data_IF_833218867186
#
_entry.id   IF_833218867186
#
_cell.length_a   1.000
_cell.length_b   1.000
_cell.length_c   1.000
_cell.angle_alpha   90.00
_cell.angle_beta   90.00
_cell.angle_gamma   90.00
#
_symmetry.space_group_name_H-M   'P 1'
#
loop_
_entity.id
_entity.type
_entity.pdbx_description
1 polymer ?
#
# COMPACT_ATOMS: atom_id res chain seq x y z
N UNK A 1 -5.09 -48.81 2.89
CA UNK A 1 -5.22 -47.62 1.50
C UNK A 1 -7.07 -47.40 2.12
N UNK A 2 -7.47 -46.67 2.44
CA UNK A 2 -7.54 -44.88 3.12
C UNK A 2 -8.42 -44.39 3.05
N UNK A 3 -8.29 -43.97 4.84
CA UNK A 3 -9.48 -43.16 5.10
C UNK A 3 -10.05 -42.19 4.05
N UNK A 4 -11.58 -42.13 4.19
CA UNK A 4 -12.16 -41.00 3.16
C UNK A 4 -13.88 -41.34 3.70
N UNK A 5 -14.51 -42.01 3.60
CA UNK A 5 -15.52 -42.58 4.38
C UNK A 5 -15.49 -41.71 5.67
N UNK A 6 -15.31 -42.37 6.89
CA UNK A 6 -14.66 -42.06 8.43
C UNK A 6 -14.70 -40.69 8.49
N UNK A 7 -13.90 -39.71 7.68
CA UNK A 7 -12.93 -38.94 8.04
C UNK A 7 -14.71 -37.53 7.87
N UNK A 8 -15.33 -37.98 6.15
CA UNK A 8 -16.55 -37.30 5.86
C UNK A 8 -17.58 -37.26 6.94
N UNK A 9 -17.91 -38.09 7.49
CA UNK A 9 -18.80 -38.97 8.64
C UNK A 9 -18.23 -38.04 10.15
N UNK A 10 -17.02 -37.62 10.26
CA UNK A 10 -16.72 -37.16 11.41
C UNK A 10 -16.54 -35.67 11.57
N UNK A 11 -16.52 -35.22 10.41
CA UNK A 11 -16.62 -33.90 9.73
C UNK A 11 -17.85 -33.76 10.36
N UNK A 12 -18.71 -33.87 9.85
CA UNK A 12 -20.47 -34.09 9.87
C UNK A 12 -20.58 -33.83 11.68
N UNK A 13 -20.10 -34.77 12.37
CA UNK A 13 -20.37 -35.22 13.91
C UNK A 13 -19.53 -34.02 14.96
N UNK A 14 -18.80 -33.83 14.40
CA UNK A 14 -17.93 -32.87 15.45
C UNK A 14 -18.66 -31.34 14.68
N UNK A 15 -19.13 -30.98 13.67
CA UNK A 15 -20.18 -29.37 13.78
C UNK A 15 -21.43 -29.82 14.35
N UNK A 16 -21.31 -31.01 14.87
CA UNK A 16 -23.08 -31.15 15.69
C UNK A 16 -22.64 -31.13 16.98
N UNK A 17 -21.82 -30.95 17.67
CA UNK A 17 -21.15 -30.71 19.12
C UNK A 17 -20.91 -29.20 19.20
N UNK A 18 -20.55 -28.57 18.68
CA UNK A 18 -20.30 -26.89 18.85
C UNK A 18 -20.88 -25.61 17.87
N UNK A 19 -21.88 -26.15 17.42
CA UNK A 19 -23.46 -25.34 17.15
C UNK A 19 -23.05 -24.05 16.09
N UNK A 20 -21.80 -23.90 15.53
CA UNK A 20 -21.99 -22.77 14.52
C UNK A 20 -21.99 -23.07 12.91
N UNK A 21 -22.85 -23.17 12.27
CA UNK A 21 -23.42 -23.75 11.03
C UNK A 21 -22.59 -23.09 10.02
N UNK A 22 -21.82 -23.38 9.49
CA UNK A 22 -21.06 -22.86 8.04
C UNK A 22 -21.56 -23.26 6.90
N UNK A 23 -23.19 -22.38 6.20
CA UNK A 23 -23.94 -22.60 5.18
C UNK A 23 -22.66 -22.03 3.72
N UNK A 24 -22.17 -22.73 3.40
CA UNK A 24 -21.39 -22.82 2.01
C UNK A 24 -22.65 -22.85 1.20
N UNK A 25 -23.65 -21.37 0.52
CA UNK A 25 -23.77 -20.97 -0.09
C UNK A 25 -23.54 -21.04 -1.40
N UNK A 26 -23.44 -22.40 -2.22
CA UNK A 26 -23.05 -22.14 -3.64
C UNK A 26 -24.03 -21.10 -4.38
N UNK A 27 -23.21 -20.26 -4.41
CA UNK A 27 -23.51 -19.17 -5.70
C UNK A 27 -22.82 -18.34 -5.26
N UNK A 28 -22.14 -17.77 -5.07
CA UNK A 28 -20.96 -16.46 -5.15
C UNK A 28 -21.07 -15.73 -6.28
N UNK A 29 -22.04 -14.45 -6.39
CA UNK A 29 -22.15 -13.35 -6.39
C UNK A 29 -20.91 -12.36 -5.74
N UNK A 30 -20.36 -11.93 -6.45
CA UNK A 30 -19.05 -11.24 -5.86
C UNK A 30 -19.82 -9.82 -5.87
N UNK A 31 -20.47 -9.83 -4.97
CA UNK A 31 -21.54 -8.22 -5.07
C UNK A 31 -20.96 -7.49 -3.34
N UNK A 32 -20.89 -6.27 -3.79
CA UNK A 32 -20.42 -5.52 -2.14
C UNK A 32 -21.30 -5.71 -0.77
N UNK A 33 -22.50 -6.11 -0.94
CA UNK A 33 -23.43 -6.88 -0.15
C UNK A 33 -22.97 -8.31 0.43
N UNK A 34 -22.49 -9.36 -0.45
CA UNK A 34 -21.31 -10.45 -0.02
C UNK A 34 -20.32 -9.92 1.02
N UNK A 35 -19.44 -8.58 0.30
CA UNK A 35 -18.51 -8.75 1.01
C UNK A 35 -18.73 -7.87 2.33
N UNK A 36 -19.77 -7.17 2.79
CA UNK A 36 -20.07 -6.51 3.50
C UNK A 36 -20.03 -7.99 4.63
N UNK A 37 -20.98 -9.10 4.46
CA UNK A 37 -21.66 -10.42 5.63
C UNK A 37 -20.47 -10.87 6.07
N UNK A 38 -19.42 -11.04 4.89
CA UNK A 38 -18.12 -11.79 4.90
C UNK A 38 -16.91 -10.74 6.33
N UNK A 39 -17.13 -9.80 6.66
CA UNK A 39 -16.23 -9.23 6.97
C UNK A 39 -17.04 -8.93 8.80
N UNK A 40 -18.51 -8.96 8.47
CA UNK A 40 -19.20 -9.06 9.89
C UNK A 40 -19.16 -10.69 10.37
N UNK A 41 -19.31 -11.77 9.49
CA UNK A 41 -18.78 -12.84 9.97
C UNK A 41 -17.27 -12.76 10.84
N UNK A 42 -16.44 -12.25 10.16
CA UNK A 42 -15.09 -12.54 10.28
C UNK A 42 -15.13 -11.33 11.95
N UNK A 43 -15.70 -10.62 12.14
CA UNK A 43 -15.42 -9.52 13.32
C UNK A 43 -16.57 -10.84 14.82
N UNK A 44 -17.50 -11.29 13.90
CA UNK A 44 -18.57 -12.37 15.18
C UNK A 44 -17.08 -13.37 15.24
N UNK A 45 -16.40 -13.84 14.62
CA UNK A 45 -15.58 -15.05 14.53
C UNK A 45 -14.43 -14.42 15.89
N UNK A 46 -13.78 -13.23 15.35
CA UNK A 46 -12.60 -12.54 15.98
C UNK A 46 -12.93 -11.33 15.96
N UNK A 47 -13.48 -10.92 17.18
CA UNK A 47 -13.69 -9.53 17.59
C UNK A 47 -12.43 -8.54 17.64
N UNK A 48 -11.27 -9.17 17.02
CA UNK A 48 -9.75 -8.67 17.45
C UNK A 48 -8.89 -8.19 15.99
N UNK A 49 -9.82 -9.09 15.00
CA UNK A 49 -9.44 -8.95 13.96
C UNK A 49 -9.56 -7.56 12.94
N UNK A 50 -8.90 -6.67 13.00
CA UNK A 50 -8.20 -5.15 13.19
C UNK A 50 -9.05 -4.83 11.63
N UNK A 51 -8.41 -5.80 10.63
CA UNK A 51 -8.25 -5.60 9.20
C UNK A 51 -9.93 -5.52 8.52
N UNK A 52 -10.98 -7.01 9.00
CA UNK A 52 -11.89 -6.77 9.28
C UNK A 52 -13.03 -5.49 9.71
N UNK A 53 -12.44 -4.98 10.36
CA UNK A 53 -13.22 -3.77 11.22
C UNK A 53 -12.94 -2.79 10.10
N UNK A 54 -11.55 -2.52 9.81
CA UNK A 54 -11.22 -1.49 8.74
C UNK A 54 -11.99 -1.56 7.46
N UNK A 55 -12.05 -3.15 6.78
CA UNK A 55 -12.36 -2.75 5.68
C UNK A 55 -14.25 -2.83 5.38
N UNK A 56 -15.15 -3.40 6.75
CA UNK A 56 -16.51 -2.53 7.07
C UNK A 56 -16.52 -1.31 7.11
N UNK A 57 -15.80 -1.13 8.10
CA UNK A 57 -15.76 0.59 8.03
C UNK A 57 -15.74 1.36 6.69
N UNK A 58 -14.92 0.72 6.04
CA UNK A 58 -14.86 0.77 4.38
C UNK A 58 -16.03 1.08 3.62
N UNK A 59 -16.60 -0.17 3.49
CA UNK A 59 -17.86 -0.34 3.17
C UNK A 59 -19.28 0.38 3.36
N UNK A 60 -19.10 1.08 4.69
CA UNK A 60 -20.25 2.18 5.48
C UNK A 60 -19.84 3.57 5.15
N UNK A 61 -18.49 3.75 4.43
CA UNK A 61 -18.07 5.37 3.97
C UNK A 61 -18.19 5.31 2.86
N UNK A 62 -17.75 4.68 2.23
CA UNK A 62 -17.21 4.81 0.58
C UNK A 62 -18.11 3.90 -0.21
N UNK A 63 -18.71 2.76 -0.15
CA UNK A 63 -19.54 1.99 -1.04
C UNK A 63 -21.29 2.14 -0.52
N UNK A 64 -21.51 1.54 -1.77
CA UNK A 64 -23.29 1.63 -1.70
C UNK A 64 -23.22 -0.28 -0.87
N UNK A 65 -24.03 -0.12 0.16
CA UNK A 65 -24.28 -1.23 0.88
C UNK A 65 -25.53 -1.47 1.38
N UNK A 66 -26.03 -2.14 1.50
CA UNK A 66 -27.57 -2.30 2.46
C UNK A 66 -27.14 -2.18 3.58
N UNK A 67 -27.81 -1.25 4.42
CA UNK A 67 -27.91 -0.57 5.84
C UNK A 67 -26.54 0.34 5.91
N UNK A 68 -26.15 0.73 4.82
CA UNK A 68 -24.98 1.85 5.05
C UNK A 68 -25.37 3.02 5.64
N UNK A 69 -24.63 3.02 7.09
CA UNK A 69 -24.20 3.99 8.19
C UNK A 69 -23.26 4.81 8.11
N UNK A 70 -23.32 5.53 7.75
CA UNK A 70 -21.66 6.64 7.82
C UNK A 70 -21.68 6.70 9.40
N UNK A 71 -22.25 6.96 10.43
CA UNK A 71 -21.52 6.66 11.74
C UNK A 71 -21.11 5.54 12.52
N UNK A 72 -21.40 4.49 11.99
CA UNK A 72 -21.03 3.31 12.13
C UNK A 72 -19.73 2.75 11.55
N UNK A 73 -19.66 3.63 10.50
CA UNK A 73 -18.49 3.50 9.70
C UNK A 73 -17.23 4.38 10.26
N UNK A 74 -17.65 5.64 11.04
CA UNK A 74 -16.72 6.01 11.36
C UNK A 74 -16.05 5.85 12.55
N UNK A 75 -17.23 4.81 13.40
CA UNK A 75 -16.83 4.22 14.78
C UNK A 75 -15.87 3.18 14.73
N UNK A 76 -16.28 2.27 13.80
CA UNK A 76 -15.65 1.11 13.16
C UNK A 76 -14.16 1.49 13.04
N UNK A 77 -14.25 2.81 12.12
CA UNK A 77 -12.54 3.31 11.56
C UNK A 77 -11.70 3.75 12.63
N UNK A 78 -12.33 3.75 13.57
CA UNK A 78 -11.96 4.61 14.70
C UNK A 78 -11.04 3.54 15.95
N UNK A 79 -12.00 2.42 16.05
CA UNK A 79 -11.83 1.10 16.60
C UNK A 79 -10.48 0.38 15.81
N UNK A 80 -10.71 -0.26 14.70
CA UNK A 80 -9.38 0.01 13.89
C UNK A 80 -8.44 0.04 13.89
N UNK A 81 -8.61 1.80 13.69
CA UNK A 81 -6.88 2.85 14.07
C UNK A 81 -6.18 2.56 15.70
N UNK A 82 -7.24 2.24 16.66
CA UNK A 82 -6.79 2.33 17.89
C UNK A 82 -6.30 1.02 18.46
N UNK A 83 -6.66 0.21 17.52
CA UNK A 83 -6.40 -1.25 17.97
C UNK A 83 -5.13 -1.61 17.02
N UNK A 84 -4.54 -0.93 15.98
CA UNK A 84 -3.51 -1.26 15.49
C UNK A 84 -3.20 -1.19 13.83
N UNK A 85 -4.40 -1.17 13.40
CA UNK A 85 -4.64 -0.81 11.71
C UNK A 85 -4.00 -0.32 10.65
N UNK A 86 -2.66 -0.44 10.07
CA UNK A 86 -1.99 0.34 9.37
C UNK A 86 -3.37 0.86 8.32
N UNK A 87 -4.07 0.62 8.31
CA UNK A 87 -4.79 1.12 6.89
C UNK A 87 -5.92 1.92 7.41
N UNK A 88 -6.31 1.84 8.64
CA UNK A 88 -6.98 2.65 9.55
C UNK A 88 -6.93 3.31 10.11
N UNK A 89 -5.68 3.62 10.23
CA UNK A 89 -4.19 4.71 10.90
C UNK A 89 -4.30 5.59 9.98
N UNK A 90 -3.80 5.32 8.53
CA UNK A 90 -3.62 6.13 7.68
C UNK A 90 -4.78 6.77 7.23
N UNK A 91 -5.74 6.01 6.95
CA UNK A 91 -7.43 6.72 6.82
C UNK A 91 -7.67 7.83 7.44
N UNK A 92 -7.66 7.59 9.08
CA UNK A 92 -8.33 8.67 10.24
C UNK A 92 -7.37 9.50 9.86
N UNK A 93 -5.97 9.34 10.20
CA UNK A 93 -5.20 10.15 10.21
C UNK A 93 -5.04 11.21 9.06
N UNK A 94 -5.56 10.88 7.94
CA UNK A 94 -5.73 11.73 6.57
C UNK A 94 -7.37 12.29 6.67
N UNK A 95 -8.10 12.08 6.86
CA UNK A 95 -9.16 12.33 7.25
C UNK A 95 -9.88 13.10 8.43
N UNK A 96 -8.98 13.26 9.30
CA UNK A 96 -8.77 14.48 10.63
C UNK A 96 -8.18 15.59 9.79
N UNK A 97 -7.03 15.26 9.10
CA UNK A 97 -6.63 16.45 8.66
C UNK A 97 -7.49 17.03 6.85
N UNK A 98 -8.25 16.90 6.84
CA UNK A 98 -9.02 17.20 5.61
C UNK A 98 -10.22 18.21 6.72
N UNK A 99 -11.19 17.59 7.39
CA UNK A 99 -11.90 18.02 7.93
C UNK A 99 -12.01 18.80 9.13
N UNK A 100 -11.11 19.83 9.29
CA UNK A 100 -10.77 20.65 9.99
C UNK A 100 -9.71 22.01 10.29
N UNK A 101 -9.85 22.79 10.44
CA UNK A 101 -9.39 24.67 9.97
C UNK A 101 -8.44 24.60 11.52
N UNK A 102 -8.85 23.97 12.74
CA UNK A 102 -8.51 23.84 13.83
C UNK A 102 -7.24 23.03 14.26
N UNK A 103 -6.41 23.40 15.15
CA UNK A 103 -4.91 23.04 15.60
C UNK A 103 -4.83 22.00 16.16
N UNK A 104 -5.81 22.09 16.85
CA UNK A 104 -5.99 20.30 17.33
C UNK A 104 -6.29 19.18 16.76
N UNK A 105 -6.73 19.32 15.53
CA UNK A 105 -6.23 18.14 14.70
C UNK A 105 -5.87 17.52 13.78
N UNK A 106 -4.72 18.86 14.09
CA UNK A 106 -3.12 18.73 13.08
C UNK A 106 -2.59 17.47 14.12
N UNK A 107 -2.85 17.59 15.45
CA UNK A 107 -1.87 16.71 16.21
C UNK A 107 -2.03 15.23 16.23
N UNK A 108 -3.58 15.16 16.20
CA UNK A 108 -4.27 13.48 16.45
C UNK A 108 -4.18 13.10 14.77
N UNK A 109 -3.97 14.19 13.56
CA UNK A 109 -4.02 13.73 12.63
C UNK A 109 -2.31 12.37 12.17
N UNK A 110 -1.56 13.92 12.86
CA UNK A 110 -0.02 13.63 12.99
C UNK A 110 0.32 12.04 13.63
N UNK A 111 -0.65 11.80 14.89
CA UNK A 111 -0.01 10.83 15.79
C UNK A 111 -0.80 9.44 14.98
N UNK A 112 -1.85 9.75 14.37
CA UNK A 112 -2.27 8.39 13.30
C UNK A 112 -1.57 8.21 12.07
N UNK A 113 -0.82 9.19 11.53
CA UNK A 113 0.24 9.11 10.61
C UNK A 113 1.52 8.75 11.39
N UNK A 114 1.79 8.68 12.38
CA UNK A 114 3.08 8.41 13.01
C UNK A 114 3.41 6.66 12.74
N UNK A 115 2.38 6.40 13.81
CA UNK A 115 1.82 5.01 13.79
C UNK A 115 1.85 4.30 12.87
N UNK A 116 1.49 4.77 11.46
CA UNK A 116 1.35 4.22 9.95
C UNK A 116 2.68 3.96 9.51
N UNK A 117 3.38 4.79 9.77
CA UNK A 117 4.73 5.25 9.35
C UNK A 117 5.59 4.19 10.07
N UNK A 118 5.52 3.71 11.18
CA UNK A 118 6.08 2.89 12.47
C UNK A 118 6.12 1.46 11.50
N UNK A 119 4.72 1.39 11.20
CA UNK A 119 4.19 0.33 10.17
C UNK A 119 4.59 0.13 8.94
N UNK A 120 5.38 1.03 8.53
CA UNK A 120 5.42 1.24 6.65
C UNK A 120 4.47 1.21 6.44
N UNK A 121 3.10 2.10 5.99
CA UNK A 121 2.02 1.88 5.87
C UNK A 121 2.68 2.51 4.51
N UNK A 122 2.30 2.05 3.15
CA UNK A 122 3.00 2.47 1.55
C UNK A 122 2.29 4.38 2.07
N UNK A 123 1.22 4.70 2.11
CA UNK A 123 0.56 5.79 1.80
C UNK A 123 1.35 6.96 3.24
N UNK A 124 1.27 6.13 4.35
CA UNK A 124 2.00 7.29 5.34
C UNK A 124 3.43 7.49 5.00
N UNK A 125 4.30 6.53 4.38
CA UNK A 125 5.40 7.00 4.18
C UNK A 125 5.31 7.57 3.02
N UNK A 126 4.46 8.08 1.80
CA UNK A 126 4.70 8.78 0.97
C UNK A 126 3.90 10.26 1.58
N UNK A 127 3.65 10.28 2.56
CA UNK A 127 3.42 11.84 2.96
C UNK A 127 4.26 12.20 4.29
N UNK A 128 5.25 11.45 4.82
CA UNK A 128 6.49 11.69 5.29
C UNK A 128 7.28 11.90 4.32
N UNK A 129 7.28 11.50 2.94
CA UNK A 129 8.69 11.76 2.10
C UNK A 129 8.22 13.11 1.52
N UNK A 130 6.70 13.75 1.12
CA UNK A 130 6.43 14.58 1.23
C UNK A 130 7.03 15.73 1.53
N UNK A 131 6.99 15.46 3.45
CA UNK A 131 7.06 17.07 4.24
C UNK A 131 8.60 16.61 4.43
N UNK A 132 9.23 15.17 4.26
CA UNK A 132 10.75 15.60 4.20
C UNK A 132 11.46 16.31 2.76
N UNK A 133 10.87 16.27 1.48
CA UNK A 133 11.06 16.98 0.42
C UNK A 133 10.65 18.30 0.05
N UNK A 134 9.47 18.83 1.07
CA UNK A 134 9.16 19.97 0.68
C UNK A 134 9.82 21.07 1.87
N UNK A 135 10.32 20.03 3.41
CA UNK A 135 10.19 20.70 4.19
C UNK A 135 9.76 21.25 4.79
N UNK A 136 8.07 21.03 5.06
CA UNK A 136 7.37 21.21 5.87
C UNK A 136 6.96 21.23 7.27
N UNK A 137 7.14 21.82 8.21
CA UNK A 137 6.96 21.54 9.89
C UNK A 137 8.55 20.51 9.81
N UNK A 138 9.57 20.39 9.38
CA UNK A 138 10.96 20.10 9.45
C UNK A 138 12.08 20.37 8.56
N UNK A 139 13.16 20.45 8.59
CA UNK A 139 14.25 20.58 7.95
C UNK A 139 14.18 19.76 6.61
N UNK A 140 14.24 20.19 5.52
CA UNK A 140 14.03 19.58 4.04
C UNK A 140 15.62 18.61 3.97
N UNK A 141 15.10 17.20 4.02
CA UNK A 141 16.04 16.38 3.68
C UNK A 141 15.83 15.10 2.83
N UNK A 142 16.71 15.67 1.68
CA UNK A 142 16.40 15.00 0.12
C UNK A 142 16.50 13.07 0.65
N UNK A 143 17.27 12.81 1.23
CA UNK A 143 17.82 11.42 1.92
C UNK A 143 16.87 10.85 2.07
N UNK A 144 15.78 11.23 3.25
CA UNK A 144 14.93 10.89 3.82
C UNK A 144 13.93 10.57 2.96
N UNK A 145 13.85 11.34 2.14
CA UNK A 145 12.39 11.41 1.29
C UNK A 145 12.61 10.62 0.37
N UNK A 146 14.07 10.25 -0.17
CA UNK A 146 14.37 9.41 -1.12
C UNK A 146 13.91 7.58 -0.48
N UNK A 147 14.15 8.08 0.78
CA UNK A 147 14.16 6.65 1.23
C UNK A 147 12.58 6.25 1.40
N UNK A 148 11.70 6.88 1.91
CA UNK A 148 10.54 6.99 2.49
C UNK A 148 9.43 6.92 0.88
N UNK A 149 10.02 7.49 -0.25
CA UNK A 149 9.47 7.44 -1.24
C UNK A 149 9.66 5.41 -1.88
N UNK A 150 11.37 5.22 -2.12
CA UNK A 150 11.85 4.05 -2.17
C UNK A 150 10.93 2.76 -1.20
N UNK A 151 10.76 2.95 -0.17
CA UNK A 151 9.75 2.32 0.84
C UNK A 151 8.43 1.59 0.41
N UNK A 152 7.99 3.04 0.19
CA UNK A 152 6.67 3.10 0.20
C UNK A 152 6.46 2.69 -1.67
N UNK A 153 6.95 2.63 -2.75
CA UNK A 153 7.15 2.19 -4.04
C UNK A 153 7.11 0.67 -3.96
N UNK A 154 8.29 0.07 -3.48
CA UNK A 154 8.30 -1.25 -2.74
C UNK A 154 7.10 -2.20 -2.86
N UNK A 155 6.20 -1.53 -2.43
CA UNK A 155 4.49 -1.59 -1.68
C UNK A 155 3.82 -1.18 -2.70
N UNK A 156 4.39 -0.95 -3.73
CA UNK A 156 3.40 -0.59 -5.40
C UNK A 156 2.68 0.72 -4.80
N UNK A 157 2.72 2.00 -3.95
CA UNK A 157 2.28 3.33 -4.18
C UNK A 157 2.68 3.95 -5.54
N UNK A 158 1.72 4.11 -6.11
CA UNK A 158 2.20 4.78 -7.32
C UNK A 158 2.38 6.04 -7.09
N UNK A 159 1.73 7.34 -6.26
CA UNK A 159 2.45 8.57 -6.24
C UNK A 159 4.02 8.61 -5.47
N UNK A 160 4.44 7.26 -4.76
CA UNK A 160 5.55 7.45 -4.15
C UNK A 160 6.82 7.18 -5.24
N UNK A 161 6.28 5.57 -6.16
CA UNK A 161 7.10 5.55 -7.21
C UNK A 161 7.02 6.64 -8.11
N UNK A 162 6.36 7.60 -8.71
CA UNK A 162 6.58 8.83 -9.33
C UNK A 162 7.22 9.96 -8.65
N UNK A 163 7.43 10.08 -7.45
CA UNK A 163 8.06 10.79 -6.80
C UNK A 163 9.74 10.29 -6.88
N UNK A 164 9.70 8.98 -6.02
CA UNK A 164 11.22 8.59 -6.61
C UNK A 164 11.86 8.89 -7.47
N UNK A 165 11.10 8.02 -8.93
CA UNK A 165 11.46 8.22 -10.20
C UNK A 165 11.97 9.62 -10.73
N UNK A 166 11.27 10.32 -10.57
CA UNK A 166 11.50 12.28 -10.97
C UNK A 166 12.15 12.73 -10.05
N UNK A 167 12.79 12.38 -9.20
CA UNK A 167 14.07 12.65 -7.89
C UNK A 167 15.53 11.86 -8.72
N UNK A 168 15.63 10.72 -8.87
CA UNK A 168 16.21 9.91 -9.69
C UNK A 168 16.64 10.51 -11.17
N UNK A 169 15.36 11.33 -11.59
CA UNK A 169 16.05 12.06 -13.32
C UNK A 169 16.47 13.33 -12.75
N UNK A 170 16.29 13.84 -11.73
CA UNK A 170 16.37 14.85 -11.70
C UNK A 170 18.32 15.01 -10.47
N UNK A 171 19.07 14.05 -10.80
CA UNK A 171 20.32 13.73 -10.50
C UNK A 171 20.61 13.85 -8.80
N UNK A 172 19.09 13.43 -7.95
CA UNK A 172 19.14 13.68 -6.42
C UNK A 172 20.15 11.99 -6.27
N UNK A 173 20.92 12.24 -5.13
CA UNK A 173 21.69 11.03 -5.03
C UNK A 173 20.80 9.94 -4.37
N UNK A 174 21.10 8.78 -4.40
CA UNK A 174 20.75 7.87 -3.81
C UNK A 174 21.53 7.75 -2.37
N UNK A 175 20.77 7.94 -1.34
CA UNK A 175 21.62 7.22 -0.34
C UNK A 175 22.22 5.61 -0.32
N UNK A 176 23.15 5.84 0.27
CA UNK A 176 24.09 4.39 0.59
C UNK A 176 22.86 3.65 1.10
N UNK A 177 22.37 3.67 2.15
CA UNK A 177 21.74 2.43 2.42
C UNK A 177 20.50 2.17 1.44
N UNK A 178 20.07 2.57 0.73
CA UNK A 178 19.67 2.10 -0.47
C UNK A 178 19.94 1.45 -1.50
N UNK A 179 21.17 2.09 -1.96
CA UNK A 179 22.17 1.20 -3.56
C UNK A 179 22.97 -0.35 -2.67
N UNK A 180 23.15 -0.18 -1.42
CA UNK A 180 23.14 -1.66 -0.69
C UNK A 180 22.39 -2.69 -1.47
N UNK A 181 20.72 -1.92 -1.87
CA UNK A 181 19.78 -3.28 -2.02
C UNK A 181 19.22 -3.37 -3.45
N UNK A 182 19.89 -3.06 -4.16
CA UNK A 182 19.63 -3.12 -6.04
C UNK A 182 20.26 -4.29 -5.84
N UNK A 183 19.36 -5.33 -5.71
CA UNK A 183 19.74 -6.86 -6.37
C UNK A 183 19.91 -6.65 -7.82
N UNK A 184 21.04 -6.40 -8.29
CA UNK A 184 21.08 -7.03 -10.18
C UNK A 184 20.25 -8.21 -10.42
N UNK A 185 18.76 -7.82 -11.24
CA UNK A 185 17.96 -8.77 -12.17
C UNK A 185 19.18 -9.60 -12.91
N UNK A 186 19.67 -11.15 -12.48
CA UNK A 186 20.42 -12.00 -13.47
C UNK A 186 19.60 -12.15 -14.56
N UNK A 187 19.86 -11.91 -15.69
CA UNK A 187 19.95 -13.12 -17.13
C UNK A 187 18.47 -11.96 -17.63
N UNK A 188 18.76 -11.88 -19.37
CA UNK A 188 19.86 -12.29 -20.17
C UNK A 188 21.14 -11.94 -21.00
N UNK A 189 21.83 -12.42 -21.15
CA UNK A 189 23.31 -12.83 -22.24
C UNK A 189 23.86 -11.62 -22.74
N UNK A 190 24.78 -10.94 -22.56
CA UNK A 190 25.68 -10.48 -23.74
C UNK A 190 27.26 -10.32 -22.48
N UNK A 191 28.01 -11.06 -23.29
CA UNK A 191 29.26 -11.15 -22.94
C UNK A 191 29.92 -9.80 -23.57
N UNK A 192 30.85 -9.05 -22.66
CA UNK A 192 31.86 -8.96 -23.03
C UNK A 192 32.40 -7.73 -21.75
N UNK A 193 33.25 -8.76 -21.22
CA UNK A 193 34.54 -7.91 -19.87
C UNK A 193 34.98 -6.59 -20.12
N UNK A 194 34.98 -6.57 -18.83
CA UNK A 194 35.97 -5.43 -17.77
C UNK A 194 34.91 -3.94 -17.38
N UNK A 195 35.25 -4.26 -15.69
CA UNK A 195 36.44 -3.87 -14.79
C UNK A 195 35.68 -3.41 -13.39
N UNK A 196 36.08 -3.85 -12.05
CA UNK A 196 35.86 -3.63 -11.25
C UNK A 196 35.39 -2.30 -10.82
N UNK A 197 34.14 -1.90 -10.75
CA UNK A 197 33.87 -0.26 -10.29
C UNK A 197 32.20 -0.81 -9.25
N UNK A 198 31.76 -0.44 -8.80
CA UNK A 198 30.38 -0.27 -8.14
C UNK A 198 29.13 -0.46 -9.63
N UNK A 199 28.35 -1.11 -9.07
CA UNK A 199 27.31 -1.37 -10.25
C UNK A 199 26.73 -0.17 -10.49
N UNK A 200 27.07 0.73 -11.95
CA UNK A 200 26.58 2.01 -12.12
C UNK A 200 24.67 1.64 -12.57
N UNK A 201 24.46 2.35 -11.39
CA UNK A 201 22.67 1.90 -11.84
C UNK A 201 22.21 3.04 -12.33
N UNK A 202 22.00 2.75 -13.88
CA UNK A 202 21.70 3.87 -14.82
C UNK A 202 20.12 4.71 -14.12
N UNK A 203 20.49 5.99 -13.59
CA UNK A 203 19.19 7.00 -12.86
C UNK A 203 18.14 7.01 -13.99
N UNK A 204 18.38 6.84 -15.24
CA UNK A 204 17.36 6.39 -15.78
C UNK A 204 16.20 5.42 -16.23
N UNK A 205 17.24 4.12 -15.69
CA UNK A 205 16.53 2.96 -15.81
C UNK A 205 15.88 2.49 -15.00
N UNK A 206 16.52 3.29 -13.73
CA UNK A 206 15.69 3.48 -11.92
C UNK A 206 14.62 3.92 -12.09
N UNK A 207 14.70 5.34 -12.51
CA UNK A 207 13.63 5.63 -12.92
C UNK A 207 12.40 5.37 -13.81
N UNK A 208 12.65 4.49 -14.73
CA UNK A 208 11.62 4.01 -15.98
C UNK A 208 10.50 2.63 -15.15
N UNK A 209 11.54 1.86 -14.02
CA UNK A 209 11.40 0.79 -12.89
C UNK A 209 9.95 1.28 -12.32
N UNK A 210 10.31 2.89 -11.82
CA UNK A 210 9.61 3.55 -10.74
C UNK A 210 7.82 4.04 -11.24
N UNK A 211 8.17 4.26 -12.72
CA UNK A 211 7.21 4.42 -13.75
C UNK A 211 6.16 3.40 -14.11
N UNK A 212 6.83 2.05 -13.94
CA UNK A 212 6.32 0.86 -14.52
C UNK A 212 5.49 0.40 -13.14
N UNK A 213 6.26 0.85 -12.33
CA UNK A 213 5.25 0.27 -10.88
C UNK A 213 3.81 1.38 -10.48
N UNK A 214 4.31 2.51 -10.72
CA UNK A 214 2.79 3.60 -10.97
C UNK A 214 1.67 3.01 -11.93
N UNK A 215 2.61 2.64 -13.20
CA UNK A 215 1.55 2.28 -14.66
C UNK A 215 0.71 1.01 -13.96
N UNK A 216 1.53 -0.20 -13.48
CA UNK A 216 1.15 -1.14 -13.20
C UNK A 216 -0.15 -0.94 -12.11
N UNK A 217 0.24 -0.08 -11.16
CA UNK A 217 -0.90 0.16 -10.20
C UNK A 217 -2.17 1.50 -10.85
N UNK A 218 -2.10 1.20 -12.05
CA UNK A 218 -3.51 1.87 -12.67
C UNK A 218 -2.91 3.51 -13.10
N UNK A 219 -2.39 3.98 -12.67
CA UNK A 219 -1.40 5.72 -12.45
C UNK A 219 -1.43 5.86 -14.01
N UNK A 220 -2.22 7.09 -14.34
CA UNK A 220 -1.75 7.35 -15.88
C UNK A 220 -0.45 8.06 -15.79
N UNK A 221 0.16 9.11 -14.75
CA UNK A 221 0.92 9.93 -14.80
C UNK A 221 2.52 8.59 -15.07
N UNK A 222 2.48 7.99 -14.84
CA UNK A 222 3.30 6.17 -14.81
C UNK A 222 3.28 6.14 -16.25
N UNK A 223 2.59 6.17 -17.05
CA UNK A 223 2.34 6.02 -18.35
C UNK A 223 2.95 6.99 -18.67
N UNK A 224 2.63 8.46 -18.76
CA UNK A 224 3.29 9.55 -19.43
C UNK A 224 4.88 9.84 -19.21
N UNK A 225 4.87 9.50 -17.79
CA UNK A 225 6.46 9.21 -17.62
C UNK A 225 7.11 8.49 -18.73
N UNK A 226 6.61 7.27 -18.61
CA UNK A 226 7.24 6.07 -20.03
C UNK A 226 7.54 6.09 -21.05
N UNK A 227 6.32 7.09 -21.98
CA UNK A 227 6.18 7.38 -23.01
C UNK A 227 7.15 8.87 -22.74
N UNK A 228 7.21 9.55 -22.57
CA UNK A 228 8.54 10.36 -22.57
C UNK A 228 9.77 10.10 -22.54
N UNK A 229 10.45 8.84 -21.58
CA UNK A 229 11.15 8.61 -21.80
C UNK A 229 11.56 7.53 -23.25
N UNK A 230 10.78 7.08 -23.52
CA UNK A 230 10.83 6.44 -25.27
C UNK A 230 11.18 7.73 -25.87
N UNK A 231 10.46 9.21 -26.10
CA UNK A 231 10.75 9.55 -27.07
C UNK A 231 11.87 10.08 -26.65
N UNK A 232 12.57 10.48 -25.96
CA UNK A 232 13.88 11.18 -25.07
C UNK A 232 15.00 10.01 -25.61
N UNK A 233 14.95 8.95 -25.84
CA UNK A 233 15.58 7.58 -26.07
C UNK A 233 15.24 7.85 -27.75
N UNK A 234 14.59 7.84 -28.75
CA UNK A 234 14.47 8.15 -29.77
C UNK A 234 15.01 9.22 -30.32
N UNK A 235 14.95 10.11 -29.65
CA UNK A 235 15.72 11.61 -30.19
C UNK A 235 16.95 11.44 -30.07
N UNK A 236 17.97 10.98 -28.72
CA UNK A 236 19.33 10.24 -28.80
C UNK A 236 19.69 9.47 -30.16
N UNK A 237 18.91 8.40 -30.02
CA UNK A 237 19.35 7.65 -31.16
C UNK A 237 19.20 8.10 -32.81
N UNK A 238 18.36 9.50 -33.02
CA UNK A 238 18.23 9.75 -33.98
C UNK A 238 19.20 10.99 -34.73
N UNK A 239 19.73 11.43 -33.40
CA UNK A 239 20.77 12.83 -33.33
C UNK A 239 22.66 12.10 -33.51
#
# INVERSE_FOLDING_TARGET
MGYSWFAKIALVLLCLLSGVVMVLKKNVSFSVETAKENFELALEADNSNTHARYWLAKLHLKYHVPGKCLAVGAALLVEAANMGDPDAQYELGCRLRVEHDYFSSDQQAFYYLEKAVDQLHPGALYLLGAVYLTGDCVKQDLASAMWCFHRASEKGHAGAAIAYGSLLLRGVQVPEVLTKFFPGRGSAARKSQKSVDDPIVDPVEMARNQFEIAAKAGCDLGFKWLNRLEEEEKRVLAS
#
